data_IF_518491961856
#
_entry.id   IF_518491961856
#
_cell.length_a   1.000
_cell.length_b   1.000
_cell.length_c   1.000
_cell.angle_alpha   90.00
_cell.angle_beta   90.00
_cell.angle_gamma   90.00
#
_symmetry.space_group_name_H-M   'P 1'
#
loop_
_entity.id
_entity.type
_entity.pdbx_description
1 polymer ?
#
# COMPACT_ATOMS: atom_id res chain seq x y z
N UNK A 1 47.02 -7.28 49.22
CA UNK A 1 45.59 -6.98 48.03
C UNK A 1 44.54 -6.78 48.70
N UNK A 2 44.52 -5.48 48.67
CA UNK A 2 43.25 -4.55 49.04
C UNK A 2 41.73 -4.73 48.09
N UNK A 3 40.73 -5.49 48.41
CA UNK A 3 39.83 -5.66 47.60
C UNK A 3 38.96 -4.64 47.78
N UNK A 4 38.51 -4.28 46.59
CA UNK A 4 37.52 -2.94 46.26
C UNK A 4 36.33 -3.10 46.15
N UNK A 5 35.46 -2.63 47.03
CA UNK A 5 33.98 -2.66 47.46
C UNK A 5 33.82 -2.52 46.05
N UNK A 6 33.26 -3.20 45.09
CA UNK A 6 32.23 -2.75 44.29
C UNK A 6 30.47 -2.42 44.78
N UNK A 7 29.95 -1.43 44.76
CA UNK A 7 28.56 -1.49 45.12
C UNK A 7 27.76 -2.12 44.33
N UNK A 8 27.41 -3.50 44.11
CA UNK A 8 26.86 -4.57 43.68
C UNK A 8 25.20 -4.25 44.10
N UNK A 9 24.97 -3.24 43.19
CA UNK A 9 23.31 -3.10 43.31
C UNK A 9 22.47 -4.30 42.55
N UNK A 10 21.92 -5.22 43.66
CA UNK A 10 21.33 -5.89 43.36
C UNK A 10 19.75 -6.14 43.06
N UNK A 11 19.37 -5.70 41.49
CA UNK A 11 17.77 -5.76 41.30
C UNK A 11 17.13 -6.52 42.17
N UNK A 12 16.08 -6.38 42.72
CA UNK A 12 14.86 -6.72 43.44
C UNK A 12 14.05 -8.02 42.83
N UNK A 13 13.42 -8.85 42.98
CA UNK A 13 13.27 -10.30 41.96
C UNK A 13 11.35 -9.64 41.90
N UNK A 14 10.98 -8.45 42.43
CA UNK A 14 9.68 -7.89 42.42
C UNK A 14 9.90 -6.52 41.06
N UNK A 15 10.97 -6.17 41.77
CA UNK A 15 10.94 -4.78 40.58
C UNK A 15 11.06 -5.36 39.28
N UNK A 16 12.03 -6.84 38.82
CA UNK A 16 12.08 -7.26 37.77
C UNK A 16 10.49 -7.50 37.14
N UNK A 17 10.02 -8.57 38.11
CA UNK A 17 8.38 -9.14 38.08
C UNK A 17 7.59 -7.96 37.70
N UNK A 18 7.29 -7.24 37.71
CA UNK A 18 6.52 -5.96 38.39
C UNK A 18 6.46 -5.21 36.93
N UNK A 19 7.90 -5.04 36.03
CA UNK A 19 8.62 -4.22 35.00
C UNK A 19 7.67 -5.32 33.52
N UNK A 20 8.10 -6.64 34.17
CA UNK A 20 7.50 -7.27 32.76
C UNK A 20 6.16 -7.75 32.79
N UNK A 21 5.36 -7.59 33.88
CA UNK A 21 3.75 -7.54 33.72
C UNK A 21 3.39 -6.21 32.84
N UNK A 22 4.43 -5.14 33.65
CA UNK A 22 3.53 -4.11 32.60
C UNK A 22 3.68 -3.83 31.32
N UNK A 23 4.53 -4.23 31.38
CA UNK A 23 5.22 -4.10 29.62
C UNK A 23 3.81 -5.37 28.63
N UNK A 24 4.02 -6.41 29.45
CA UNK A 24 2.86 -7.09 28.75
C UNK A 24 1.10 -6.60 28.44
N UNK A 25 0.97 -5.34 29.39
CA UNK A 25 -0.28 -4.60 29.39
C UNK A 25 0.24 -3.85 28.16
N UNK A 26 0.86 -3.05 28.17
CA UNK A 26 1.25 -1.78 27.30
C UNK A 26 1.22 -2.54 25.69
N UNK A 27 2.18 -3.81 25.59
CA UNK A 27 2.44 -4.33 24.59
C UNK A 27 1.27 -5.15 23.61
N UNK A 28 0.13 -5.08 23.97
CA UNK A 28 -1.21 -5.63 23.75
C UNK A 28 -2.30 -4.39 22.76
N UNK A 29 -1.83 -3.30 23.63
CA UNK A 29 -2.79 -1.69 23.35
C UNK A 29 -1.87 -1.58 22.11
N UNK A 30 -0.45 -1.56 21.99
CA UNK A 30 0.13 -1.13 21.10
C UNK A 30 -0.41 -2.19 19.61
N UNK A 31 -0.24 -3.34 19.77
CA UNK A 31 -0.54 -4.11 18.66
C UNK A 31 -1.91 -3.37 17.78
N UNK A 32 -2.86 -3.59 18.35
CA UNK A 32 -4.53 -3.31 17.71
C UNK A 32 -4.19 -1.78 17.36
N UNK A 33 -3.29 -1.02 17.56
CA UNK A 33 -2.73 0.38 16.64
C UNK A 33 -2.05 0.30 15.64
N UNK A 34 -1.09 -0.68 15.57
CA UNK A 34 -0.30 -0.56 14.57
C UNK A 34 -0.54 -1.69 13.40
N UNK A 35 -1.55 -2.34 13.81
CA UNK A 35 -2.76 -3.06 12.37
C UNK A 35 -3.01 -1.84 11.60
N UNK A 36 -3.84 -0.93 12.64
CA UNK A 36 -4.71 0.24 11.27
C UNK A 36 -3.59 1.08 10.71
N UNK A 37 -2.25 1.33 11.25
CA UNK A 37 -1.27 2.08 11.19
C UNK A 37 -1.06 1.65 9.67
N UNK A 38 -0.97 0.34 9.81
CA UNK A 38 0.09 -0.10 8.62
C UNK A 38 -1.25 -0.47 7.42
N UNK A 39 -2.22 -0.77 7.63
CA UNK A 39 -3.40 -0.61 6.32
C UNK A 39 -3.59 0.73 6.12
N UNK A 40 -3.93 1.96 6.71
CA UNK A 40 -3.28 3.33 6.35
C UNK A 40 -2.18 4.01 5.53
N UNK A 41 -1.19 3.26 5.86
CA UNK A 41 0.09 3.37 5.23
C UNK A 41 0.00 2.19 4.02
N UNK A 42 -0.53 1.37 3.67
CA UNK A 42 -0.68 0.79 2.33
C UNK A 42 -1.72 1.53 2.04
N UNK A 43 -2.85 1.82 1.82
CA UNK A 43 -3.44 2.42 1.32
C UNK A 43 -3.17 4.07 0.46
N UNK A 44 -1.88 4.75 1.69
CA UNK A 44 -1.48 5.73 1.13
C UNK A 44 -0.99 5.40 -0.12
N UNK A 45 0.12 4.55 0.11
CA UNK A 45 1.25 3.98 -0.72
C UNK A 45 0.76 3.36 -2.29
N UNK A 46 -0.57 2.92 -2.34
CA UNK A 46 -1.62 2.34 -3.52
C UNK A 46 -2.22 3.61 -4.09
N UNK A 47 -2.81 4.80 -3.51
CA UNK A 47 -2.55 5.79 -4.01
C UNK A 47 -1.95 6.94 -4.92
N UNK A 48 -0.65 7.02 -4.06
CA UNK A 48 0.60 7.36 -4.58
C UNK A 48 1.27 6.39 -5.52
N UNK A 49 0.58 5.07 -5.94
CA UNK A 49 1.04 4.20 -7.09
C UNK A 49 -0.16 4.34 -8.20
N UNK A 50 -1.38 4.80 -7.73
CA UNK A 50 -2.47 4.70 -8.70
C UNK A 50 -2.40 6.21 -9.29
N UNK A 51 -1.84 7.30 -8.66
CA UNK A 51 -1.72 8.69 -8.86
C UNK A 51 -0.44 8.81 -10.13
N UNK A 52 0.52 7.59 -9.99
CA UNK A 52 1.64 7.70 -10.89
C UNK A 52 1.08 6.80 -12.08
N UNK A 53 0.08 6.06 -12.35
CA UNK A 53 -0.57 5.29 -13.39
C UNK A 53 -1.08 6.59 -14.15
N UNK A 54 -1.51 6.79 -13.32
CA UNK A 54 -2.87 8.34 -13.97
C UNK A 54 -1.95 9.34 -14.93
N UNK A 55 -0.54 9.91 -14.55
CA UNK A 55 0.60 10.91 -14.97
C UNK A 55 0.46 9.88 -16.67
N UNK A 56 0.92 8.51 -16.13
CA UNK A 56 1.70 7.64 -17.36
C UNK A 56 0.72 7.27 -18.33
N UNK A 57 -0.56 7.55 -18.24
CA UNK A 57 -1.72 7.12 -19.06
C UNK A 57 -2.21 9.01 -19.36
N UNK A 58 -1.97 9.75 -18.97
CA UNK A 58 -2.07 10.68 -19.37
C UNK A 58 -1.05 10.92 -19.95
N UNK A 59 0.30 11.04 -20.12
CA UNK A 59 1.39 11.22 -21.20
C UNK A 59 1.46 10.49 -22.06
N UNK A 60 0.94 8.85 -22.21
CA UNK A 60 0.59 8.17 -23.15
C UNK A 60 -0.05 8.73 -24.00
N UNK A 61 -1.26 8.85 -23.90
CA UNK A 61 -2.63 10.01 -24.52
C UNK A 61 -2.14 11.04 -25.34
N UNK A 62 -1.55 11.59 -24.54
CA UNK A 62 -0.86 12.72 -25.05
C UNK A 62 -0.33 13.04 -26.40
N UNK A 63 0.44 11.76 -26.54
CA UNK A 63 1.25 11.32 -27.28
C UNK A 63 0.51 10.68 -28.95
N UNK A 64 -0.93 10.31 -28.71
CA UNK A 64 -1.24 9.31 -29.80
C UNK A 64 -1.08 8.26 -29.06
N UNK A 65 -0.60 7.46 -27.77
CA UNK A 65 0.02 6.29 -28.12
C UNK A 65 -1.56 5.73 -27.58
N UNK A 66 -1.40 4.21 -27.48
CA UNK A 66 -2.50 3.10 -27.22
C UNK A 66 -2.31 2.56 -25.99
N UNK A 67 -2.94 2.85 -25.38
CA UNK A 67 -2.90 2.42 -23.74
C UNK A 67 -3.77 0.59 -23.10
N UNK A 68 -2.90 0.15 -22.28
CA UNK A 68 -3.50 -1.70 -22.45
C UNK A 68 -3.68 -1.90 -20.97
N UNK A 69 -4.91 -2.56 -21.08
CA UNK A 69 -4.71 -3.30 -19.28
C UNK A 69 -3.92 -4.40 -19.47
N UNK A 70 -3.48 -4.38 -18.13
CA UNK A 70 -2.66 -5.54 -17.12
C UNK A 70 -1.81 -5.96 -16.13
N UNK A 71 -1.49 -7.08 -15.97
CA UNK A 71 -1.18 -7.19 -14.79
C UNK A 71 -0.20 -6.41 -14.11
N UNK A 72 0.52 -6.61 -12.75
CA UNK A 72 1.81 -5.40 -12.40
C UNK A 72 3.13 -5.77 -13.44
N UNK A 73 3.77 -4.90 -13.52
CA UNK A 73 5.26 -4.98 -14.80
C UNK A 73 4.41 -5.38 -16.02
N UNK A 74 3.52 -5.20 -16.20
CA UNK A 74 3.26 -5.04 -17.89
C UNK A 74 3.08 -3.45 -18.36
N UNK A 75 3.70 -3.63 -19.45
CA UNK A 75 3.60 -1.77 -20.02
C UNK A 75 2.48 -1.70 -20.23
N UNK A 76 2.34 0.11 -20.06
CA UNK A 76 1.22 0.72 -19.20
C UNK A 76 0.89 1.11 -21.24
N UNK A 77 1.55 1.35 -21.87
CA UNK A 77 1.13 1.53 -23.23
C UNK A 77 2.13 1.05 -24.67
N UNK A 78 1.81 1.27 -25.70
CA UNK A 78 2.68 1.49 -26.93
C UNK A 78 2.27 2.94 -28.11
N UNK A 79 3.63 3.19 -28.23
CA UNK A 79 5.26 3.03 -27.50
C UNK A 79 5.20 3.17 -25.84
N UNK A 80 6.55 2.64 -25.73
CA UNK A 80 6.37 2.35 -24.80
C UNK A 80 7.62 3.76 -24.02
N UNK A 81 6.47 4.90 -23.57
CA UNK A 81 6.94 5.97 -23.44
C UNK A 81 6.32 6.10 -21.31
N UNK A 82 5.66 5.35 -21.16
CA UNK A 82 4.91 5.50 -19.88
C UNK A 82 5.53 4.47 -18.50
N UNK A 83 6.18 3.71 -18.98
CA UNK A 83 7.00 2.53 -18.60
C UNK A 83 5.83 1.37 -18.22
N UNK A 84 5.99 1.13 -16.67
CA UNK A 84 4.94 -0.81 -16.52
C UNK A 84 4.24 -0.54 -15.41
N UNK A 85 3.02 -1.03 -15.65
CA UNK A 85 2.15 -1.06 -13.65
C UNK A 85 3.17 -1.12 -13.03
N UNK A 86 2.95 -0.53 -11.45
CA UNK A 86 3.50 -0.68 -10.36
C UNK A 86 3.27 -2.26 -9.59
N UNK A 87 4.09 -2.89 -9.05
CA UNK A 87 3.85 -3.81 -7.74
C UNK A 87 3.26 -3.22 -6.71
N UNK A 88 1.93 -3.35 -6.25
CA UNK A 88 0.81 -3.24 -5.30
C UNK A 88 1.16 -4.43 -3.75
N UNK A 89 1.40 -5.46 -4.34
CA UNK A 89 1.31 -6.31 -3.20
C UNK A 89 2.10 -6.26 -2.43
N UNK A 90 3.15 -5.63 -2.50
CA UNK A 90 4.42 -5.21 -1.17
C UNK A 90 3.79 -3.85 -0.63
N UNK A 91 2.82 -3.16 -0.90
CA UNK A 91 1.90 -2.44 -0.08
C UNK A 91 0.66 -2.80 0.85
N UNK A 92 -0.01 -3.48 0.41
CA UNK A 92 -1.35 -3.97 0.71
C UNK A 92 -1.28 -5.39 1.12
N UNK A 93 -0.45 -6.45 0.90
CA UNK A 93 -0.44 -7.63 1.38
C UNK A 93 -0.94 -8.38 0.90
N UNK A 94 -1.09 -8.38 -0.18
CA UNK A 94 -2.57 -9.21 -1.10
C UNK A 94 -1.86 -9.37 -2.53
N UNK A 95 -2.28 -10.12 -3.12
CA UNK A 95 -2.45 -10.48 -4.67
C UNK A 95 -2.40 -9.48 -5.58
N UNK A 96 -1.32 -9.32 -6.16
CA UNK A 96 -1.32 -8.10 -6.94
C UNK A 96 -2.76 -8.05 -8.53
N UNK A 97 -2.56 -6.79 -8.39
CA UNK A 97 -4.54 -6.30 -9.15
C UNK A 97 -3.91 -6.23 -10.64
N UNK A 98 -4.58 -7.04 -11.61
CA UNK A 98 -4.78 -6.23 -13.01
C UNK A 98 -5.73 -5.18 -12.80
N UNK A 99 -4.89 -4.00 -13.63
CA UNK A 99 -5.31 -2.91 -13.99
C UNK A 99 -5.99 -3.12 -15.69
N UNK A 100 -6.88 -2.33 -14.84
CA UNK A 100 -7.99 -2.30 -16.58
C UNK A 100 -8.23 -1.05 -16.46
N UNK A 101 -7.97 -0.71 -17.81
CA UNK A 101 -7.97 0.58 -18.42
C UNK A 101 -9.38 0.39 -19.29
N UNK A 102 -10.56 1.33 -19.05
CA UNK A 102 -11.63 1.58 -19.87
C UNK A 102 -11.57 2.70 -20.91
N UNK A 103 -11.09 2.71 -22.05
CA UNK A 103 -11.73 3.68 -23.10
C UNK A 103 -12.98 4.38 -23.15
N UNK A 104 -12.63 5.25 -23.41
CA UNK A 104 -14.38 6.08 -23.77
C UNK A 104 -13.83 7.15 -24.93
N UNK A 105 -15.31 7.69 -25.33
CA UNK A 105 -15.22 8.24 -26.54
C UNK A 105 -14.46 9.73 -26.61
N UNK A 106 -14.52 10.13 -24.94
CA UNK A 106 -14.17 11.67 -24.99
C UNK A 106 -13.04 11.76 -23.45
N UNK A 107 -12.71 10.21 -23.12
CA UNK A 107 -12.31 9.97 -21.28
C UNK A 107 -12.00 8.24 -21.39
N UNK A 108 -11.24 8.67 -20.42
CA UNK A 108 -10.66 7.27 -20.12
C UNK A 108 -10.53 7.35 -18.43
N UNK A 109 -11.15 6.01 -17.82
CA UNK A 109 -10.84 5.14 -16.49
C UNK A 109 -9.94 4.07 -16.65
N UNK A 110 -8.99 3.95 -15.12
CA UNK A 110 -9.01 3.01 -15.02
C UNK A 110 -9.03 2.65 -13.58
N UNK A 111 -9.21 1.48 -13.24
CA UNK A 111 -9.41 0.16 -12.13
C UNK A 111 -8.74 -0.44 -11.49
N UNK A 112 -8.83 -1.61 -10.35
CA UNK A 112 -7.69 -2.60 -10.43
C UNK A 112 -8.94 -3.82 -9.89
N UNK A 113 -8.82 -4.84 -10.86
CA UNK A 113 -9.21 -6.06 -10.74
C UNK A 113 -8.50 -7.58 -10.35
N UNK A 114 -9.08 -8.14 -10.24
CA UNK A 114 -8.74 -9.94 -8.96
C UNK A 114 -8.06 -10.51 -10.86
N UNK A 115 -7.31 -9.96 -11.50
CA UNK A 115 -7.09 -10.94 -12.52
C UNK A 115 -7.87 -10.65 -13.75
N UNK A 116 -7.70 -10.97 -14.71
CA UNK A 116 -8.50 -10.61 -16.58
C UNK A 116 -9.84 -10.57 -16.24
N UNK A 117 -10.37 -10.00 -15.84
CA UNK A 117 -11.92 -9.59 -16.00
C UNK A 117 -12.32 -10.21 -14.62
N UNK A 118 -11.83 -10.54 -13.72
CA UNK A 118 -12.26 -10.96 -12.29
C UNK A 118 -13.03 -9.50 -11.52
N UNK A 119 -13.28 -9.58 -10.62
CA UNK A 119 -14.40 -9.23 -9.72
C UNK A 119 -13.17 -7.79 -9.38
N UNK A 120 -13.75 -6.43 -9.02
CA UNK A 120 -12.97 -5.77 -8.00
C UNK A 120 -12.06 -5.76 -7.15
N UNK A 121 -10.65 -5.40 -7.37
CA UNK A 121 -9.69 -5.65 -6.14
C UNK A 121 -9.46 -4.55 -5.61
N UNK A 122 -9.71 -4.27 -4.08
CA UNK A 122 -9.51 -3.46 -3.06
C UNK A 122 -8.10 -3.72 -2.17
N UNK A 123 -7.79 -2.74 -2.10
CA UNK A 123 -7.18 -2.34 -0.57
C UNK A 123 -7.23 -2.23 0.43
N UNK A 124 -7.03 -3.45 1.47
CA UNK A 124 -7.67 -3.18 2.78
C UNK A 124 -9.01 -2.37 3.21
N UNK A 125 -9.86 -2.86 1.84
CA UNK A 125 -11.70 -1.93 1.65
C UNK A 125 -11.69 -1.18 0.99
N UNK A 126 -10.20 -0.30 0.28
CA UNK A 126 -9.58 1.05 -0.39
C UNK A 126 -9.45 0.61 -2.12
N UNK A 127 -11.05 0.90 -2.61
CA UNK A 127 -10.62 0.69 -4.37
C UNK A 127 -10.44 2.28 -4.88
N UNK A 128 -9.72 2.37 -5.48
CA UNK A 128 -9.71 3.36 -6.78
C UNK A 128 -10.01 3.79 -8.40
N UNK A 129 -10.98 4.16 -8.47
CA UNK A 129 -11.18 4.23 -9.73
C UNK A 129 -10.94 5.86 -10.01
N UNK A 130 -10.04 5.75 -11.51
CA UNK A 130 -8.86 7.12 -11.59
C UNK A 130 -9.69 7.48 -13.04
N UNK A 131 -9.63 8.69 -13.16
CA UNK A 131 -10.23 9.39 -14.20
C UNK A 131 -9.20 10.26 -14.64
N UNK A 132 -9.06 11.46 -16.35
CA UNK A 132 -8.17 12.54 -16.35
C UNK A 132 -8.83 13.68 -15.29
N UNK A 133 -9.86 13.55 -14.23
CA UNK A 133 -9.84 14.77 -13.33
C UNK A 133 -9.39 14.34 -11.90
N UNK A 134 -9.32 13.17 -11.57
CA UNK A 134 -8.63 12.64 -10.33
C UNK A 134 -8.89 10.77 -9.87
N UNK A 135 -8.33 10.69 -9.39
CA UNK A 135 -8.89 9.24 -8.49
C UNK A 135 -10.09 9.66 -7.24
N UNK A 136 -11.24 9.21 -7.60
CA UNK A 136 -12.39 8.62 -6.59
C UNK A 136 -12.34 7.41 -5.57
N UNK A 137 -11.89 7.80 -4.29
CA UNK A 137 -12.20 6.61 -3.70
C UNK A 137 -13.49 5.95 -3.21
N UNK A 138 -13.46 4.67 -3.46
CA UNK A 138 -14.83 3.91 -3.16
C UNK A 138 -14.24 2.80 -2.03
N UNK A 139 -15.05 2.95 -1.48
CA UNK A 139 -14.97 1.96 -0.14
C UNK A 139 -15.07 2.41 1.72
N UNK A 140 -13.76 1.86 2.10
CA UNK A 140 -13.36 2.63 3.75
C UNK A 140 -11.79 3.22 3.02
N UNK A 141 -11.74 3.73 2.77
CA UNK A 141 -10.56 4.78 2.40
C UNK A 141 -10.21 6.20 3.74
#
# INVERSE_FOLDING_TARGET
MTIASRNKKAFTLIELLIIVGIISLFATIILVMISSARDKAAINGYKTSMKSVQTALELCLGTGGTVFSGPASAFICDPDIAGSYPELSQKCGIAEPFFRVTPSATSWSFTTLDGPGGSDWDCSGCRLECDPEGCEEIGSC
#
